data_IF_341886175110
#
_entry.id   IF_341886175110
#
_cell.length_a   1.000
_cell.length_b   1.000
_cell.length_c   1.000
_cell.angle_alpha   90.00
_cell.angle_beta   90.00
_cell.angle_gamma   90.00
#
_symmetry.space_group_name_H-M   'P 1'
#
loop_
_entity.id
_entity.type
_entity.pdbx_description
1 polymer ?
#
# COMPACT_ATOMS: atom_id res chain seq x y z
N UNK A 1 28.58 39.04 -12.42
CA UNK A 1 27.33 38.94 -11.80
C UNK A 1 27.07 37.50 -12.31
N UNK A 2 26.69 37.22 -13.85
CA UNK A 2 25.83 35.98 -14.17
C UNK A 2 27.08 34.64 -14.13
N UNK A 3 28.13 35.13 -14.33
CA UNK A 3 29.33 33.93 -14.23
C UNK A 3 29.99 33.67 -12.95
N UNK A 4 29.53 34.48 -11.80
CA UNK A 4 29.54 33.88 -10.18
C UNK A 4 28.46 33.42 -10.14
N UNK A 5 27.41 32.92 -10.34
CA UNK A 5 25.70 32.34 -9.92
C UNK A 5 26.00 31.37 -10.63
N UNK A 6 25.99 31.15 -12.10
CA UNK A 6 26.61 30.06 -12.59
C UNK A 6 27.37 28.79 -11.54
N UNK A 7 28.42 29.42 -11.49
CA UNK A 7 29.52 28.46 -10.93
C UNK A 7 29.14 28.46 -9.42
N UNK A 8 28.40 29.19 -8.62
CA UNK A 8 27.87 28.89 -7.80
C UNK A 8 26.75 27.84 -7.36
N UNK A 9 26.02 27.32 -8.86
CA UNK A 9 25.16 26.48 -8.61
C UNK A 9 25.62 25.76 -9.35
N UNK A 10 26.73 25.25 -10.07
CA UNK A 10 27.40 24.50 -10.73
C UNK A 10 28.00 23.54 -9.50
N UNK A 11 29.05 24.35 -8.48
CA UNK A 11 29.50 23.90 -7.03
C UNK A 11 28.10 23.41 -6.31
N UNK A 12 26.97 23.76 -6.24
CA UNK A 12 26.08 23.52 -5.21
C UNK A 12 25.67 22.03 -5.87
N UNK A 13 25.29 22.32 -7.56
CA UNK A 13 25.12 20.90 -7.68
C UNK A 13 26.19 19.54 -7.59
N UNK A 14 26.96 19.71 -7.60
CA UNK A 14 28.04 19.28 -7.84
C UNK A 14 28.43 18.28 -6.11
N UNK A 15 28.28 19.14 -5.27
CA UNK A 15 28.22 18.89 -3.46
C UNK A 15 27.14 18.04 -3.25
N UNK A 16 25.94 19.07 -3.90
CA UNK A 16 24.42 18.11 -3.77
C UNK A 16 24.58 16.34 -4.65
N UNK A 17 25.44 16.43 -5.96
CA UNK A 17 25.84 14.94 -6.61
C UNK A 17 26.55 14.34 -5.62
N UNK A 18 27.50 14.49 -5.16
CA UNK A 18 28.47 13.52 -4.05
C UNK A 18 27.91 13.37 -2.72
N UNK A 19 27.21 14.44 -2.38
CA UNK A 19 26.55 13.83 -1.03
C UNK A 19 25.63 13.12 -1.10
N UNK A 20 24.78 12.89 -2.21
CA UNK A 20 23.34 12.05 -2.81
C UNK A 20 24.11 10.42 -3.33
N UNK A 21 24.95 10.52 -3.78
CA UNK A 21 25.71 9.42 -4.65
C UNK A 21 26.31 8.74 -2.94
N UNK A 22 27.23 9.57 -2.14
CA UNK A 22 28.05 9.31 -1.13
C UNK A 22 26.58 8.09 -0.27
N UNK A 23 25.61 8.61 0.24
CA UNK A 23 24.56 7.98 1.13
C UNK A 23 23.82 7.47 0.20
N UNK A 24 23.47 7.55 -0.55
CA UNK A 24 22.38 6.80 -1.14
C UNK A 24 22.55 5.88 -2.22
N UNK A 25 23.98 5.84 -3.22
CA UNK A 25 24.22 4.99 -4.28
C UNK A 25 26.40 4.66 -4.17
N UNK A 26 25.97 4.39 -2.67
CA UNK A 26 27.35 3.55 -2.57
C UNK A 26 27.17 2.30 -1.96
N UNK A 27 28.11 1.18 -2.73
CA UNK A 27 27.86 -0.02 -2.27
C UNK A 27 28.66 -0.06 -0.92
N UNK A 28 27.75 -0.72 0.07
CA UNK A 28 28.16 -0.81 1.54
C UNK A 28 28.47 -2.12 1.96
N UNK A 29 29.40 -2.42 2.62
CA UNK A 29 30.30 -3.64 3.32
C UNK A 29 30.30 -4.50 2.31
N UNK A 30 31.20 -5.72 2.97
CA UNK A 30 31.52 -7.27 2.53
C UNK A 30 29.96 -7.92 1.89
N UNK A 31 28.66 -7.75 1.80
CA UNK A 31 27.78 -8.11 1.06
C UNK A 31 28.24 -7.91 -0.40
N UNK A 32 27.95 -8.82 -1.14
CA UNK A 32 27.87 -8.85 -2.92
C UNK A 32 26.49 -7.95 -3.54
N UNK A 33 26.81 -7.51 -4.41
CA UNK A 33 26.01 -6.91 -5.40
C UNK A 33 26.41 -5.73 -6.48
N UNK A 34 25.76 -5.48 -7.10
CA UNK A 34 25.83 -4.65 -8.06
C UNK A 34 25.73 -3.03 -7.85
N UNK A 35 26.51 -2.48 -7.98
CA UNK A 35 27.03 -1.29 -7.52
C UNK A 35 25.44 -0.13 -8.19
N UNK A 36 25.10 0.57 -7.49
CA UNK A 36 24.01 1.59 -7.72
C UNK A 36 24.44 2.60 -8.71
N UNK A 37 23.26 2.48 -9.55
CA UNK A 37 22.75 3.69 -10.31
C UNK A 37 22.16 5.06 -9.74
N UNK A 38 22.68 6.28 -10.04
CA UNK A 38 22.06 7.45 -9.32
C UNK A 38 20.68 7.16 -9.76
N UNK A 39 20.15 7.66 -8.76
CA UNK A 39 18.65 7.80 -8.69
C UNK A 39 17.52 6.51 -9.02
N UNK A 40 17.86 5.67 -9.95
CA UNK A 40 17.56 4.55 -9.87
C UNK A 40 17.93 2.85 -9.21
N UNK A 41 18.85 3.23 -8.83
CA UNK A 41 19.75 1.96 -7.95
C UNK A 41 19.87 1.02 -8.82
N UNK A 42 19.54 -0.17 -8.59
CA UNK A 42 19.31 -1.10 -9.71
C UNK A 42 18.65 -1.36 -10.56
N UNK A 43 17.74 -0.42 -10.77
CA UNK A 43 16.35 -0.73 -11.24
C UNK A 43 16.59 -0.72 -12.91
N UNK A 44 17.39 0.55 -13.53
CA UNK A 44 17.84 0.41 -14.97
C UNK A 44 18.64 -0.29 -14.97
N UNK A 45 19.83 -0.69 -14.84
CA UNK A 45 20.70 -1.86 -15.05
C UNK A 45 19.60 -3.28 -15.10
N UNK A 46 18.87 -3.82 -14.06
CA UNK A 46 18.01 -4.76 -13.89
C UNK A 46 17.26 -4.52 -15.27
N UNK A 47 17.05 -3.89 -16.00
CA UNK A 47 15.59 -3.75 -16.99
C UNK A 47 14.40 -3.32 -16.57
N UNK A 48 14.32 -3.08 -15.05
CA UNK A 48 12.67 -3.19 -14.65
C UNK A 48 12.17 -1.94 -15.17
N UNK A 49 12.64 -0.91 -15.47
CA UNK A 49 12.13 0.78 -16.02
C UNK A 49 12.35 0.30 -17.49
N UNK A 50 13.71 0.09 -18.24
CA UNK A 50 13.53 -0.07 -19.58
C UNK A 50 13.06 -0.74 -20.33
N UNK A 51 13.15 -2.46 -19.92
CA UNK A 51 12.21 -3.42 -20.80
C UNK A 51 11.01 -3.66 -19.99
N UNK A 52 9.75 -3.57 -21.37
CA UNK A 52 8.75 -3.88 -20.89
C UNK A 52 8.41 -5.49 -20.21
N UNK A 53 9.24 -6.48 -20.36
CA UNK A 53 8.65 -7.55 -20.01
C UNK A 53 9.83 -8.44 -19.04
N UNK A 54 10.32 -7.27 -18.37
CA UNK A 54 11.02 -7.59 -16.93
C UNK A 54 10.32 -7.12 -15.84
N UNK A 55 9.91 -8.54 -14.98
CA UNK A 55 9.42 -8.23 -13.55
C UNK A 55 10.40 -8.74 -12.93
N UNK A 56 10.21 -7.84 -11.43
CA UNK A 56 11.09 -8.01 -10.30
C UNK A 56 11.51 -9.54 -9.52
N UNK A 57 10.21 -10.30 -9.58
CA UNK A 57 10.96 -11.67 -9.66
C UNK A 57 11.56 -11.98 -10.11
N UNK A 58 11.56 -12.27 -11.47
CA UNK A 58 12.92 -12.77 -12.07
C UNK A 58 14.25 -12.10 -11.81
N UNK A 59 14.14 -10.51 -11.87
CA UNK A 59 16.06 -9.58 -11.45
C UNK A 59 15.82 -10.69 -9.94
N UNK A 60 15.58 -10.48 -9.32
CA UNK A 60 15.69 -11.39 -8.15
C UNK A 60 16.15 -12.62 -8.04
N UNK A 61 15.84 -13.55 -8.71
CA UNK A 61 16.23 -14.61 -9.25
C UNK A 61 17.39 -15.02 -10.01
N UNK A 62 17.11 -13.76 -10.75
CA UNK A 62 18.96 -13.85 -11.41
C UNK A 62 19.98 -13.28 -10.84
N UNK A 63 19.57 -12.64 -9.70
CA UNK A 63 20.59 -11.86 -8.45
C UNK A 63 21.31 -13.01 -7.75
N UNK A 64 20.02 -13.48 -7.16
CA UNK A 64 20.20 -14.91 -6.01
C UNK A 64 21.35 -16.14 -7.08
N UNK A 65 20.67 -16.46 -8.01
CA UNK A 65 21.55 -17.30 -9.15
C UNK A 65 22.97 -16.62 -9.26
N UNK A 66 23.62 -14.81 -9.51
CA UNK A 66 25.15 -14.62 -9.35
C UNK A 66 25.63 -14.65 -8.32
N UNK A 67 24.94 -13.97 -7.23
CA UNK A 67 25.39 -13.66 -5.66
C UNK A 67 25.04 -14.78 -4.85
N UNK A 68 24.62 -15.49 -4.65
CA UNK A 68 23.97 -16.39 -3.46
C UNK A 68 22.75 -16.35 -2.84
N UNK A 69 22.43 -16.78 -1.59
CA UNK A 69 21.46 -16.71 -0.65
C UNK A 69 21.41 -15.52 -0.20
N UNK A 70 22.48 -14.61 0.12
CA UNK A 70 22.24 -13.10 0.75
C UNK A 70 23.41 -12.54 -0.25
N UNK A 71 22.42 -11.08 -0.80
CA UNK A 71 23.11 -9.94 -1.54
C UNK A 71 22.11 -8.77 -1.44
N UNK A 72 23.03 -7.90 -1.87
CA UNK A 72 22.31 -5.89 -2.02
C UNK A 72 21.76 -5.73 -3.41
N UNK A 73 20.53 -5.72 -2.78
CA UNK A 73 19.73 -4.89 -4.30
C UNK A 73 19.53 -3.22 -4.04
N UNK A 74 19.56 -2.56 -4.73
CA UNK A 74 18.92 -1.02 -4.75
C UNK A 74 17.63 -0.81 -5.39
N UNK A 75 16.79 -0.96 -4.53
CA UNK A 75 15.12 -0.52 -5.49
C UNK A 75 14.99 1.27 -5.00
N UNK A 76 15.33 2.02 -5.94
CA UNK A 76 16.06 3.36 -6.53
C UNK A 76 16.76 3.91 -5.11
N UNK A 77 16.16 4.66 -4.54
CA UNK A 77 17.28 4.94 -3.41
C UNK A 77 17.14 4.52 -1.99
N UNK A 78 16.94 3.21 -2.23
CA UNK A 78 16.52 1.70 -0.93
C UNK A 78 17.32 1.12 -1.15
N UNK A 79 18.46 0.73 0.00
CA UNK A 79 19.12 -0.59 -0.14
C UNK A 79 18.38 -1.78 0.63
N UNK A 80 18.33 -2.43 -0.14
CA UNK A 80 17.49 -3.91 0.24
C UNK A 80 18.82 -5.04 0.74
N UNK A 81 18.68 -5.46 1.77
CA UNK A 81 19.61 -6.99 1.68
C UNK A 81 18.58 -8.22 1.35
N UNK A 82 18.70 -8.62 0.25
CA UNK A 82 18.31 -9.91 0.21
C UNK A 82 18.34 -11.53 0.93
N UNK A 83 17.61 -11.79 1.07
CA UNK A 83 18.16 -12.81 2.00
C UNK A 83 17.17 -14.21 1.65
N UNK A 84 17.40 -15.55 0.95
CA UNK A 84 17.15 -15.84 0.15
C UNK A 84 16.96 -17.89 0.60
N UNK A 85 17.74 -17.66 2.07
CA UNK A 85 17.95 -19.44 2.69
C UNK A 85 17.45 -19.29 3.82
N UNK A 86 16.31 -20.44 3.98
CA UNK A 86 15.06 -20.89 4.44
C UNK A 86 15.61 -20.41 6.09
N UNK A 87 16.75 -20.97 7.16
CA UNK A 87 17.09 -20.67 8.12
C UNK A 87 17.59 -19.51 8.25
N UNK A 88 17.69 -18.63 7.85
CA UNK A 88 18.08 -17.11 8.28
C UNK A 88 16.82 -16.54 7.98
N UNK A 89 15.75 -17.02 6.67
CA UNK A 89 14.16 -16.47 6.96
C UNK A 89 13.28 -17.00 8.10
N UNK A 90 13.90 -18.24 8.52
CA UNK A 90 13.06 -18.89 10.08
C UNK A 90 13.50 -18.03 11.44
N UNK A 91 14.89 -17.43 11.35
CA UNK A 91 15.56 -16.66 12.31
C UNK A 91 15.08 -15.74 12.22
N UNK A 92 14.51 -14.97 10.99
CA UNK A 92 14.12 -13.62 11.05
C UNK A 92 12.62 -13.53 11.46
N UNK A 93 11.91 -14.53 11.04
CA UNK A 93 10.56 -14.80 11.63
C UNK A 93 10.29 -15.09 12.66
N UNK A 94 11.30 -16.05 13.59
CA UNK A 94 11.36 -16.35 14.96
C UNK A 94 11.62 -15.76 15.79
N UNK A 95 12.62 -14.60 15.61
CA UNK A 95 13.47 -13.01 16.21
C UNK A 95 12.98 -11.97 15.64
N UNK A 96 11.38 -11.79 15.74
CA UNK A 96 11.02 -10.50 15.44
C UNK A 96 11.04 -9.53 16.24
N UNK A 97 11.41 -9.76 17.27
CA UNK A 97 11.32 -8.74 18.79
C UNK A 97 12.76 -8.01 18.55
N UNK A 98 13.61 -8.23 17.76
CA UNK A 98 15.45 -7.98 17.41
C UNK A 98 15.29 -7.00 15.69
N UNK A 99 14.03 -7.42 15.35
CA UNK A 99 14.31 -7.25 13.65
C UNK A 99 12.94 -5.96 13.59
N UNK A 100 13.35 -4.76 13.43
CA UNK A 100 12.71 -3.81 12.93
C UNK A 100 11.70 -3.86 11.56
N UNK A 101 10.74 -3.17 11.18
CA UNK A 101 10.43 -2.91 9.48
C UNK A 101 11.53 -2.26 9.36
N UNK A 102 11.60 -2.03 7.85
CA UNK A 102 12.79 -1.43 7.70
C UNK A 102 12.28 -0.45 6.63
N UNK A 103 12.68 0.74 6.89
CA UNK A 103 12.74 2.13 6.17
C UNK A 103 11.53 2.14 4.75
N UNK A 104 11.61 1.29 4.27
CA UNK A 104 10.24 1.10 2.96
C UNK A 104 9.34 1.09 3.02
N UNK A 105 9.05 0.39 4.26
CA UNK A 105 7.71 0.23 4.54
C UNK A 105 6.98 1.65 5.94
N UNK A 106 7.75 1.93 6.33
CA UNK A 106 7.92 3.20 7.68
C UNK A 106 7.63 4.56 7.00
N UNK A 107 9.29 4.29 6.18
CA UNK A 107 9.65 6.57 6.12
C UNK A 107 8.89 7.18 4.39
N UNK A 108 8.80 5.87 3.30
CA UNK A 108 8.04 5.87 2.40
C UNK A 108 6.47 6.03 2.31
N UNK A 109 6.16 5.20 2.73
CA UNK A 109 4.70 4.93 3.19
C UNK A 109 4.53 5.77 4.24
N UNK A 110 5.05 6.40 5.02
CA UNK A 110 4.22 7.80 6.18
C UNK A 110 4.19 9.13 5.14
N UNK A 111 4.64 9.43 4.49
CA UNK A 111 4.98 10.79 2.86
C UNK A 111 2.85 10.40 2.37
N UNK A 112 2.66 9.34 2.51
CA UNK A 112 1.09 8.91 2.08
C UNK A 112 0.04 8.91 2.53
N UNK A 113 0.52 7.84 3.74
CA UNK A 113 -0.42 7.51 4.82
C UNK A 113 0.09 7.27 6.26
N UNK A 114 0.28 8.15 6.73
CA UNK A 114 1.20 8.05 8.45
C UNK A 114 0.83 7.69 8.95
N UNK A 115 -0.28 7.43 9.28
CA UNK A 115 -1.15 6.58 10.04
C UNK A 115 -1.58 5.44 9.70
N UNK A 116 -1.14 4.41 8.41
CA UNK A 116 -1.72 3.46 8.12
C UNK A 116 -0.45 2.59 8.86
N UNK A 117 -1.35 1.03 8.77
CA UNK A 117 -0.74 0.20 9.65
C UNK A 117 0.50 -0.62 9.63
N UNK A 118 0.87 -0.02 7.91
CA UNK A 118 2.26 -0.66 7.57
C UNK A 118 3.43 0.49 7.84
N UNK A 119 2.73 1.47 8.30
CA UNK A 119 3.78 2.85 8.83
C UNK A 119 4.08 2.56 10.39
N UNK A 120 3.45 1.62 10.61
CA UNK A 120 3.29 1.32 13.08
C UNK A 120 4.34 1.09 13.01
N UNK A 121 4.94 0.94 14.42
CA UNK A 121 5.70 0.06 14.91
C UNK A 121 5.23 -0.16 16.45
N UNK A 122 5.68 -1.11 17.28
CA UNK A 122 5.70 -1.19 18.58
C UNK A 122 4.05 -1.44 18.86
N UNK A 123 3.74 -0.85 20.19
CA UNK A 123 2.45 -0.61 20.50
C UNK A 123 1.15 -0.37 19.54
N UNK A 124 1.54 0.53 19.23
CA UNK A 124 0.68 1.24 17.53
C UNK A 124 0.26 0.33 16.84
N UNK A 125 1.20 -0.46 16.16
CA UNK A 125 1.10 -1.65 15.09
C UNK A 125 -0.01 -2.51 15.43
N UNK A 126 0.23 -3.00 17.35
CA UNK A 126 -0.15 -3.92 18.09
C UNK A 126 -1.42 -3.79 18.07
N UNK A 127 -2.00 -2.48 18.57
CA UNK A 127 -3.47 -2.29 18.21
C UNK A 127 -4.10 -2.10 17.09
N UNK A 128 -3.43 -1.36 16.08
CA UNK A 128 -4.21 -1.56 14.23
C UNK A 128 -3.70 -2.95 13.67
N UNK A 129 -3.00 -3.71 14.09
CA UNK A 129 -3.10 -4.96 13.88
C UNK A 129 -3.74 -5.92 14.61
N UNK A 130 -4.43 -5.84 15.52
CA UNK A 130 -5.11 -6.46 16.63
C UNK A 130 -6.65 -6.34 15.78
N UNK A 131 -7.11 -5.25 15.88
CA UNK A 131 -8.61 -4.71 15.46
C UNK A 131 -8.57 -5.68 13.85
N UNK A 132 -7.51 -5.44 12.69
CA UNK A 132 -7.72 -5.81 11.25
C UNK A 132 -8.01 -6.96 11.46
N UNK A 133 -6.75 -7.90 12.36
CA UNK A 133 -6.54 -9.53 12.19
C UNK A 133 -7.84 -10.02 12.89
N UNK A 134 -8.48 -9.54 13.45
CA UNK A 134 -9.64 -10.06 14.02
C UNK A 134 -10.93 -10.36 13.36
N UNK A 135 -10.79 -9.45 12.28
CA UNK A 135 -11.95 -9.85 10.08
C UNK A 135 -11.56 -11.13 9.97
N UNK A 136 -10.03 -11.24 9.95
CA UNK A 136 -10.05 -12.05 8.97
C UNK A 136 -10.06 -13.43 9.92
N UNK A 137 -10.47 -14.40 10.99
CA UNK A 137 -10.88 -15.04 11.71
C UNK A 137 -11.92 -15.86 10.59
N UNK A 138 -11.83 -17.31 10.66
CA UNK A 138 -12.50 -17.81 10.11
C UNK A 138 -14.05 -18.33 10.47
N UNK A 139 -14.29 -17.79 11.68
CA UNK A 139 -15.86 -17.58 12.20
C UNK A 139 -16.40 -16.01 12.08
N UNK A 140 -15.61 -15.42 11.59
CA UNK A 140 -16.05 -14.04 10.91
C UNK A 140 -16.33 -14.07 8.91
N UNK A 141 -15.33 -14.75 8.91
CA UNK A 141 -15.26 -14.85 6.95
C UNK A 141 -16.55 -15.79 6.71
N UNK A 142 -16.91 -16.80 7.51
CA UNK A 142 -17.72 -17.44 6.77
C UNK A 142 -19.73 -16.75 7.13
N UNK A 143 -19.71 -15.85 8.37
CA UNK A 143 -21.09 -14.93 7.95
C UNK A 143 -21.06 -14.36 6.85
N UNK A 144 -19.95 -14.36 6.20
CA UNK A 144 -20.15 -13.52 4.81
C UNK A 144 -20.06 -14.11 3.24
N UNK A 145 -19.92 -15.93 3.47
CA UNK A 145 -19.86 -16.36 2.73
C UNK A 145 -21.04 -16.07 1.56
N UNK A 146 -22.35 -15.65 2.21
CA UNK A 146 -23.85 -15.65 0.88
C UNK A 146 -23.25 -14.53 0.09
N UNK A 147 -22.65 -13.37 1.04
CA UNK A 147 -22.23 -12.28 0.36
C UNK A 147 -21.21 -12.50 -0.55
N UNK A 148 -20.39 -12.98 -0.27
CA UNK A 148 -19.49 -13.78 -1.43
C UNK A 148 -19.61 -14.31 -2.54
N UNK A 149 -20.98 -15.29 -2.46
CA UNK A 149 -21.92 -15.90 -3.39
C UNK A 149 -22.27 -15.13 -4.71
N UNK A 150 -23.28 -13.42 -3.44
CA UNK A 150 -24.05 -13.09 -4.07
C UNK A 150 -23.23 -11.95 -5.25
N UNK A 151 -22.06 -11.97 -4.81
CA UNK A 151 -20.84 -11.07 -5.50
C UNK A 151 -20.69 -11.86 -6.98
N UNK A 152 -19.93 -12.89 -6.34
CA UNK A 152 -19.61 -13.87 -7.52
C UNK A 152 -21.03 -13.96 -8.77
N UNK A 153 -22.30 -14.38 -8.35
CA UNK A 153 -22.80 -14.48 -9.11
C UNK A 153 -23.47 -13.70 -9.94
N UNK A 154 -23.15 -12.04 -9.48
CA UNK A 154 -23.31 -10.99 -9.76
C UNK A 154 -21.96 -10.87 -11.23
N UNK A 155 -21.36 -10.85 -10.99
CA UNK A 155 -20.27 -11.15 -12.05
C UNK A 155 -20.08 -11.74 -13.12
N UNK A 156 -20.86 -13.54 -12.52
CA UNK A 156 -21.64 -14.20 -13.33
C UNK A 156 -22.55 -13.88 -14.20
N UNK A 157 -23.23 -13.65 -13.65
CA UNK A 157 -24.21 -12.96 -14.80
C UNK A 157 -24.19 -11.73 -15.18
N UNK A 158 -23.33 -11.01 -15.19
CA UNK A 158 -22.80 -9.76 -16.12
C UNK A 158 -21.54 -10.70 -17.45
N UNK A 159 -21.26 -11.47 -16.98
CA UNK A 159 -20.88 -12.73 -18.47
C UNK A 159 -21.05 -13.32 -19.07
N UNK A 160 -22.61 -13.97 -18.29
CA UNK A 160 -23.74 -14.60 -18.92
C UNK A 160 -24.96 -13.35 -20.34
N UNK A 161 -24.61 -12.59 -19.78
CA UNK A 161 -25.35 -11.47 -20.45
C UNK A 161 -24.39 -11.41 -22.06
N UNK A 162 -23.61 -11.14 -22.32
CA UNK A 162 -22.44 -11.42 -22.85
C UNK A 162 -22.15 -12.61 -23.98
N UNK A 163 -22.27 -13.89 -23.37
CA UNK A 163 -22.23 -15.31 -23.33
C UNK A 163 -22.86 -15.51 -24.89
N UNK A 164 -23.29 -14.99 -25.77
CA UNK A 164 -23.73 -15.04 -26.73
C UNK A 164 -23.01 -14.20 -28.32
N UNK A 165 -22.54 -13.41 -27.72
CA UNK A 165 -21.43 -12.51 -28.83
C UNK A 165 -20.21 -12.85 -28.57
N UNK A 166 -20.00 -13.58 -29.49
CA UNK A 166 -18.51 -14.00 -30.32
C UNK A 166 -17.44 -13.28 -30.24
N UNK A 167 -18.02 -11.57 -30.57
CA UNK A 167 -16.89 -10.47 -30.55
C UNK A 167 -16.71 -9.98 -28.77
N UNK A 168 -17.52 -10.36 -27.72
CA UNK A 168 -17.37 -9.76 -26.84
C UNK A 168 -17.15 -10.96 -25.50
N UNK A 169 -15.33 -11.69 -26.57
CA UNK A 169 -15.32 -12.35 -25.31
C UNK A 169 -14.34 -11.61 -23.81
N UNK A 170 -15.03 -11.80 -22.79
CA UNK A 170 -14.03 -11.10 -21.87
C UNK A 170 -12.87 -11.52 -21.55
N UNK A 171 -11.75 -10.47 -21.75
CA UNK A 171 -10.22 -10.92 -22.26
C UNK A 171 -9.80 -10.29 -20.52
N UNK A 172 -10.53 -9.77 -19.89
CA UNK A 172 -9.63 -8.63 -18.98
C UNK A 172 -9.83 -9.45 -17.24
N UNK A 173 -9.53 -10.50 -17.31
CA UNK A 173 -10.07 -11.48 -15.78
C UNK A 173 -9.45 -10.65 -14.52
N UNK A 174 -8.31 -9.95 -15.21
CA UNK A 174 -8.08 -9.21 -13.95
C UNK A 174 -8.35 -8.21 -13.43
N UNK A 175 -8.99 -6.93 -14.20
CA UNK A 175 -9.47 -5.82 -13.59
C UNK A 175 -11.08 -6.53 -13.06
N UNK A 176 -12.05 -7.90 -13.66
CA UNK A 176 -12.74 -8.26 -13.23
C UNK A 176 -12.95 -8.54 -11.72
N UNK A 177 -11.69 -9.62 -11.47
CA UNK A 177 -11.57 -10.21 -10.56
C UNK A 177 -10.89 -8.97 -9.31
N UNK A 178 -10.70 -7.77 -9.21
CA UNK A 178 -10.35 -6.61 -8.86
C UNK A 178 -11.49 -5.99 -8.21
N UNK A 179 -12.29 -5.34 -9.84
CA UNK A 179 -13.99 -5.14 -8.87
C UNK A 179 -14.55 -6.07 -8.40
N UNK A 180 -14.54 -7.70 -8.72
CA UNK A 180 -15.12 -8.46 -7.43
C UNK A 180 -14.38 -8.19 -6.07
N UNK A 181 -13.09 -8.40 -5.73
CA UNK A 181 -12.41 -8.13 -4.65
C UNK A 181 -12.97 -7.10 -3.77
N UNK A 182 -12.86 -6.00 -4.61
CA UNK A 182 -13.60 -4.68 -4.30
C UNK A 182 -15.13 -4.77 -3.53
N UNK A 183 -15.99 -5.04 -4.40
CA UNK A 183 -17.05 -5.37 -4.10
C UNK A 183 -17.11 -5.70 -2.70
N UNK A 184 -16.45 -7.39 -3.02
CA UNK A 184 -16.59 -7.78 -1.43
C UNK A 184 -16.17 -7.59 -0.47
N UNK A 185 -15.13 -6.52 -0.42
CA UNK A 185 -14.35 -5.91 0.66
C UNK A 185 -14.90 -4.99 0.88
N UNK A 186 -15.88 -3.84 0.29
CA UNK A 186 -16.91 -2.98 0.11
C UNK A 186 -17.91 -3.68 1.24
N UNK A 187 -18.37 -4.69 0.95
CA UNK A 187 -19.79 -5.11 2.13
C UNK A 187 -19.07 -5.57 3.14
N UNK A 188 -18.14 -6.58 3.13
CA UNK A 188 -17.14 -6.89 4.37
C UNK A 188 -16.78 -6.06 5.81
N UNK A 189 -15.84 -5.42 4.89
CA UNK A 189 -15.45 -4.12 5.92
C UNK A 189 -16.26 -3.36 6.28
N UNK A 190 -17.02 -2.33 5.37
CA UNK A 190 -17.11 -1.30 5.49
C UNK A 190 -19.33 -1.82 4.88
N UNK A 191 -20.04 -2.82 4.90
CA UNK A 191 -21.04 -2.95 4.85
C UNK A 191 -21.86 -2.09 3.64
N UNK A 192 -20.96 -1.47 3.06
CA UNK A 192 -21.27 -0.47 1.55
C UNK A 192 -21.14 -0.99 0.26
N UNK A 193 -22.13 -0.71 -0.35
CA UNK A 193 -22.34 -1.38 -1.88
C UNK A 193 -21.42 -0.15 -2.43
N UNK A 194 -20.17 -0.68 -3.07
CA UNK A 194 -19.21 0.36 -3.75
C UNK A 194 -19.73 -0.14 -5.14
N UNK A 195 -20.73 -0.33 -6.19
CA UNK A 195 -21.02 -0.37 -7.30
C UNK A 195 -20.35 -0.60 -8.30
N UNK A 196 -19.31 -1.53 -7.55
CA UNK A 196 -18.03 -1.94 -8.92
C UNK A 196 -18.81 -2.89 -9.84
N UNK A 197 -19.87 -3.55 -9.40
CA UNK A 197 -20.06 -4.31 -10.77
C UNK A 197 -21.24 -3.92 -11.29
N UNK A 198 -21.73 -2.74 -11.25
CA UNK A 198 -22.83 -2.41 -11.89
C UNK A 198 -23.11 -2.14 -13.14
N UNK A 199 -23.92 -2.17 -14.33
CA UNK A 199 -23.86 -2.40 -16.01
C UNK A 199 -23.48 -1.03 -16.03
N UNK A 200 -23.82 -0.24 -15.46
CA UNK A 200 -23.23 1.48 -16.05
C UNK A 200 -21.73 1.75 -16.52
N UNK A 201 -21.07 1.20 -16.14
CA UNK A 201 -19.75 0.63 -15.73
C UNK A 201 -18.56 -0.08 -16.67
N UNK A 202 -19.64 -0.30 -17.93
CA UNK A 202 -18.21 -0.93 -19.18
C UNK A 202 -17.93 0.44 -19.31
N UNK A 203 -18.29 1.47 -19.34
CA UNK A 203 -17.60 2.88 -19.78
C UNK A 203 -16.86 3.75 -18.73
N UNK A 204 -18.02 3.62 -17.51
CA UNK A 204 -17.73 4.56 -16.39
C UNK A 204 -16.68 3.54 -15.49
N UNK A 205 -15.49 3.52 -15.16
CA UNK A 205 -14.64 3.16 -14.29
C UNK A 205 -15.13 3.55 -13.05
N UNK A 206 -15.50 2.73 -12.15
CA UNK A 206 -16.37 3.54 -11.01
C UNK A 206 -14.66 4.48 -10.15
N UNK A 207 -15.37 5.29 -9.87
CA UNK A 207 -14.78 6.94 -9.56
C UNK A 207 -13.82 6.25 -8.32
N UNK A 208 -14.15 5.52 -7.20
CA UNK A 208 -13.33 5.12 -6.03
C UNK A 208 -12.42 3.98 -6.74
N UNK A 209 -12.96 3.18 -7.57
CA UNK A 209 -11.60 2.38 -8.28
C UNK A 209 -10.67 2.98 -9.17
N UNK A 210 -10.84 4.14 -9.53
CA UNK A 210 -9.52 4.91 -10.75
C UNK A 210 -8.80 5.38 -9.56
N UNK A 211 -9.26 6.10 -8.29
CA UNK A 211 -8.99 6.47 -7.40
C UNK A 211 -7.70 5.55 -6.35
N UNK A 212 -8.22 4.55 -6.33
CA UNK A 212 -7.05 3.57 -5.76
C UNK A 212 -5.96 3.22 -7.07
N UNK A 213 -6.28 2.93 -7.88
CA UNK A 213 -5.17 2.48 -8.94
C UNK A 213 -4.27 4.10 -8.83
N UNK A 214 -4.67 5.09 -9.09
CA UNK A 214 -4.12 6.06 -9.13
C UNK A 214 -2.86 6.60 -7.74
N UNK A 215 -3.52 5.97 -6.87
CA UNK A 215 -2.66 6.05 -5.34
C UNK A 215 -1.81 4.74 -5.24
N UNK A 216 -1.99 3.91 -5.48
CA UNK A 216 -1.31 2.74 -5.74
C UNK A 216 0.18 2.82 -6.65
N UNK A 217 -0.39 3.25 -8.00
CA UNK A 217 0.89 4.09 -9.13
C UNK A 217 1.54 5.02 -8.75
N UNK A 218 1.04 6.15 -7.53
CA UNK A 218 1.38 6.97 -7.13
C UNK A 218 2.61 6.72 -6.19
N UNK A 219 2.44 5.20 -5.33
CA UNK A 219 3.28 4.59 -4.02
C UNK A 219 4.04 4.34 -4.49
N UNK A 220 3.82 3.79 -5.63
CA UNK A 220 5.41 2.59 -6.56
C UNK A 220 6.25 3.21 -6.72
N UNK A 221 5.95 4.84 -7.41
CA UNK A 221 7.07 5.28 -7.80
C UNK A 221 7.32 6.74 -6.55
N UNK A 222 6.92 6.81 -5.57
CA UNK A 222 7.48 7.88 -4.42
C UNK A 222 8.32 6.43 -3.71
N UNK A 223 8.14 5.34 -3.50
CA UNK A 223 8.70 4.40 -3.38
C UNK A 223 10.13 3.96 -3.56
N UNK A 224 10.34 4.42 -5.07
CA UNK A 224 11.93 4.35 -5.96
C UNK A 224 12.41 5.52 -5.36
N UNK A 225 12.08 6.69 -5.03
CA UNK A 225 12.58 7.93 -5.12
C UNK A 225 12.74 8.33 -3.13
N UNK A 226 13.76 8.89 -3.26
CA UNK A 226 14.37 9.68 -1.59
C UNK A 226 13.09 10.59 -1.48
N UNK A 227 13.15 10.10 0.09
CA UNK A 227 12.03 11.02 1.00
C UNK A 227 11.50 12.28 0.00
N UNK A 228 12.64 13.10 0.42
CA UNK A 228 12.46 14.59 -0.17
C UNK A 228 11.90 14.94 -1.50
N UNK A 229 12.27 14.06 -2.56
CA UNK A 229 11.84 14.18 -3.90
C UNK A 229 10.43 13.02 -3.89
N UNK A 230 10.55 12.04 -3.11
CA UNK A 230 8.85 11.74 -2.95
C UNK A 230 7.80 12.84 -2.35
N UNK A 231 8.45 13.54 -1.16
CA UNK A 231 7.24 14.59 -0.76
C UNK A 231 7.17 15.66 -1.99
N UNK A 232 8.14 16.35 -2.64
CA UNK A 232 7.54 16.86 -4.16
C UNK A 232 6.96 16.29 -4.78
N UNK A 233 7.52 15.15 -5.59
CA UNK A 233 6.35 14.64 -6.00
C UNK A 233 4.86 14.59 -6.19
N UNK A 234 4.38 14.24 -4.34
CA UNK A 234 3.07 13.85 -4.09
C UNK A 234 2.53 15.17 -4.17
N UNK A 235 3.84 16.23 -3.38
CA UNK A 235 2.88 17.77 -3.54
C UNK A 235 2.45 18.25 -4.91
N UNK A 236 3.28 17.79 -6.41
CA UNK A 236 2.82 18.51 -7.30
C UNK A 236 2.02 17.58 -7.94
N UNK A 237 1.58 16.10 -7.67
CA UNK A 237 1.00 15.32 -8.71
C UNK A 237 -0.71 15.47 -8.07
N UNK A 238 -1.15 16.38 -8.93
CA UNK A 238 -2.36 16.65 -8.81
C UNK A 238 -3.74 15.40 -9.10
N UNK A 239 -2.87 14.81 -9.75
CA UNK A 239 -3.81 12.98 -10.07
C UNK A 239 -4.01 12.34 -8.74
N UNK A 240 -2.62 12.86 -8.16
CA UNK A 240 -2.45 11.74 -6.84
C UNK A 240 -3.12 12.40 -5.51
N UNK A 241 -3.63 13.56 -5.47
CA UNK A 241 -4.54 14.55 -4.47
C UNK A 241 -5.93 14.27 -4.96
N UNK A 242 -6.23 14.12 -6.26
CA UNK A 242 -7.92 14.14 -6.45
C UNK A 242 -8.18 12.89 -5.58
N UNK A 243 -7.19 11.77 -6.39
CA UNK A 243 -7.28 10.40 -6.04
C UNK A 243 -7.52 10.37 -4.66
N UNK A 244 -6.38 10.62 -3.83
CA UNK A 244 -6.96 10.86 -1.89
C UNK A 244 -8.26 11.50 -1.83
N UNK A 245 -8.51 12.76 -2.19
CA UNK A 245 -9.66 13.17 -1.87
C UNK A 245 -11.17 12.40 -2.36
N UNK A 246 -10.90 11.39 -3.37
CA UNK A 246 -12.47 10.50 -3.92
C UNK A 246 -12.07 9.56 -2.39
N UNK A 247 -11.14 9.24 -2.14
CA UNK A 247 -11.06 7.76 -1.29
C UNK A 247 -11.42 8.54 0.09
N UNK A 248 -10.67 9.59 0.39
CA UNK A 248 -11.65 10.09 1.71
C UNK A 248 -12.73 10.82 1.71
N UNK A 249 -13.47 10.97 0.84
CA UNK A 249 -14.63 11.31 0.63
C UNK A 249 -15.79 10.14 0.93
N UNK A 250 -15.54 9.07 0.04
CA UNK A 250 -15.84 7.46 0.41
C UNK A 250 -15.77 7.03 2.00
N UNK A 251 -14.35 7.46 2.17
CA UNK A 251 -14.56 6.71 3.59
C UNK A 251 -15.19 7.77 4.75
N UNK A 252 -15.56 9.07 4.30
CA UNK A 252 -16.26 9.68 5.63
C UNK A 252 -17.86 9.23 5.19
N UNK A 253 -18.40 9.06 4.12
CA UNK A 253 -19.45 8.71 3.71
C UNK A 253 -19.63 7.39 4.50
N UNK A 254 -18.98 6.12 4.73
CA UNK A 254 -18.88 5.02 4.81
C UNK A 254 -18.79 4.69 6.82
N UNK A 255 -18.22 5.81 7.07
CA UNK A 255 -17.47 6.27 8.45
C UNK A 255 -18.98 6.87 9.16
N UNK A 256 -19.68 7.87 7.96
CA UNK A 256 -21.43 8.37 8.72
C UNK A 256 -22.22 7.58 8.96
N UNK A 257 -22.31 6.58 7.72
CA UNK A 257 -23.79 5.40 7.52
C UNK A 257 -23.32 4.71 8.66
N UNK A 258 -22.16 4.38 9.57
CA UNK A 258 -22.50 3.25 10.21
C UNK A 258 -22.50 4.58 11.76
N UNK A 259 -21.78 5.94 11.74
CA UNK A 259 -22.13 6.51 12.92
C UNK A 259 -24.21 6.47 12.95
N UNK A 260 -24.77 6.89 12.38
CA UNK A 260 -25.64 7.20 12.26
C UNK A 260 -26.99 5.64 12.72
N UNK A 261 -26.03 4.32 12.79
CA UNK A 261 -26.84 3.32 13.25
C UNK A 261 -26.72 3.41 14.64
N UNK A 262 -28.10 2.94 14.78
CA UNK A 262 -28.32 2.62 16.04
C UNK A 262 -27.24 1.81 16.93
N UNK A 263 -26.96 2.14 18.23
CA UNK A 263 -26.17 1.69 18.98
C UNK A 263 -26.18 0.06 19.22
N UNK A 264 -27.36 -0.47 19.19
CA UNK A 264 -27.84 -1.49 19.66
C UNK A 264 -27.22 -2.33 18.35
N UNK A 265 -28.17 -2.14 17.03
CA UNK A 265 -27.46 -2.36 15.45
C UNK A 265 -25.97 -2.37 15.69
N UNK A 266 -25.07 -1.38 16.24
CA UNK A 266 -23.29 -1.13 16.06
C UNK A 266 -23.03 -2.40 17.07
N UNK A 267 -23.70 -2.74 18.16
CA UNK A 267 -22.66 -3.86 19.13
C UNK A 267 -22.84 -5.07 18.26
N UNK A 268 -24.44 -5.19 17.59
CA UNK A 268 -24.39 -6.49 17.05
C UNK A 268 -23.27 -6.56 15.89
N UNK A 269 -23.07 -5.60 15.25
CA UNK A 269 -22.14 -5.33 13.85
C UNK A 269 -20.60 -5.20 14.05
N UNK A 270 -20.54 -4.52 15.38
CA UNK A 270 -18.91 -5.16 15.83
C UNK A 270 -18.36 -6.23 15.88
N UNK A 271 -19.13 -7.10 15.71
CA UNK A 271 -18.63 -8.43 15.51
C UNK A 271 -18.39 -8.72 13.99
N UNK A 272 -19.09 -8.28 13.18
CA UNK A 272 -18.98 -8.82 11.78
C UNK A 272 -18.26 -7.98 10.76
N UNK A 273 -18.13 -6.23 10.74
CA UNK A 273 -17.98 -5.66 10.25
C UNK A 273 -16.86 -4.48 10.60
N UNK A 274 -15.93 -3.86 9.52
CA UNK A 274 -14.39 -3.59 10.05
C UNK A 274 -14.83 -2.13 11.14
N UNK A 275 -15.89 -1.45 9.85
CA UNK A 275 -15.66 0.53 10.21
C UNK A 275 -16.85 -0.29 12.12
N UNK A 276 -17.26 -0.95 12.05
CA UNK A 276 -18.01 -0.62 13.39
C UNK A 276 -17.05 -1.03 14.41
N UNK A 277 -16.15 -2.54 14.45
CA UNK A 277 -15.11 -2.24 15.01
C UNK A 277 -14.32 -1.48 15.78
N UNK A 278 -13.55 -0.59 14.23
CA UNK A 278 -12.75 0.48 14.48
C UNK A 278 -13.79 1.70 15.34
N UNK A 279 -14.62 1.70 14.75
CA UNK A 279 -14.94 3.01 15.39
C UNK A 279 -15.50 2.45 17.00
N UNK A 280 -15.91 1.76 17.12
CA UNK A 280 -15.95 1.42 18.83
C UNK A 280 -15.00 1.44 19.64
N UNK A 281 -13.71 0.47 19.34
CA UNK A 281 -12.68 0.92 19.50
C UNK A 281 -12.02 2.04 20.07
N UNK A 282 -12.45 3.44 18.67
CA UNK A 282 -11.86 4.48 19.03
C UNK A 282 -12.73 5.16 20.41
N UNK A 283 -14.10 4.74 20.34
CA UNK A 283 -15.37 5.64 21.26
C UNK A 283 -14.57 4.91 22.67
N UNK A 284 -14.26 3.65 22.67
CA UNK A 284 -13.66 3.06 24.14
C UNK A 284 -12.26 3.63 24.95
N UNK A 285 -11.70 4.42 23.57
CA UNK A 285 -10.42 4.79 23.62
C UNK A 285 -10.39 5.97 23.91
N UNK A 286 -10.91 7.19 23.62
CA UNK A 286 -11.04 8.25 24.07
C UNK A 286 -12.21 8.92 25.37
N UNK A 287 -13.05 7.20 25.68
CA UNK A 287 -13.90 7.70 27.13
C UNK A 287 -12.47 7.40 27.93
N UNK A 288 -11.65 6.03 27.40
CA UNK A 288 -10.41 5.48 28.63
C UNK A 288 -9.28 7.04 28.91
N UNK A 289 -9.18 7.63 27.67
CA UNK A 289 -8.28 9.05 27.50
C UNK A 289 -8.80 9.88 28.37
N UNK A 290 -10.54 10.09 28.19
CA UNK A 290 -11.06 11.29 28.71
C UNK A 290 -11.37 10.98 30.39
N UNK A 291 -11.24 9.89 31.20
CA UNK A 291 -10.88 9.37 32.24
C UNK A 291 -9.63 9.70 32.99
N UNK A 292 -8.84 10.00 31.88
CA UNK A 292 -7.09 9.76 33.01
C UNK A 292 -6.94 11.25 33.52
N UNK A 293 -6.46 11.17 34.65
CA UNK A 293 -6.13 12.52 35.39
C UNK A 293 -5.45 13.26 34.81
N UNK A 294 -5.37 15.18 34.78
CA UNK A 294 -4.96 16.13 33.77
C UNK A 294 -3.93 16.09 33.55
N UNK A 295 -2.91 15.05 34.57
CA UNK A 295 -1.26 14.91 34.78
C UNK A 295 -0.79 14.24 33.55
N UNK A 296 -1.72 12.99 33.32
CA UNK A 296 -1.42 12.11 32.36
C UNK A 296 -2.31 12.23 30.84
N UNK A 297 -2.94 13.54 30.58
CA UNK A 297 -3.52 14.00 29.13
C UNK A 297 -2.09 14.68 28.52
N UNK A 298 -1.30 14.04 28.43
CA UNK A 298 -0.15 14.95 27.34
C UNK A 298 0.48 13.74 26.72
#
# INVERSE_FOLDING_TARGET
>A
MLSITLAIIVLFLTVVYFYFKSVYFTLRGPIPGIPPQFLFGNLLQAGIISRKSVQLPDVFTQFHARFGDVYQFWYGSMRLIMINSLEDAQHIFSNRHIYDQGDIFTENMKLMNPNGIICLKGAQYKRHASVISSLFRRGKILVHLDTIIDCTDKLLDRWRIHYNDPTKIHLNMIEQSQQLLLAIFGFIAFNYDLETLDDNSEDSKNELTQAFYSLLNTMQIVFQLPKFLGRVLLFLNFKARRARTIIDRYLEKMIEQELNTTINMRIERKRTCFIASLVTSLQEDEKLEATKPEEEKK
#
